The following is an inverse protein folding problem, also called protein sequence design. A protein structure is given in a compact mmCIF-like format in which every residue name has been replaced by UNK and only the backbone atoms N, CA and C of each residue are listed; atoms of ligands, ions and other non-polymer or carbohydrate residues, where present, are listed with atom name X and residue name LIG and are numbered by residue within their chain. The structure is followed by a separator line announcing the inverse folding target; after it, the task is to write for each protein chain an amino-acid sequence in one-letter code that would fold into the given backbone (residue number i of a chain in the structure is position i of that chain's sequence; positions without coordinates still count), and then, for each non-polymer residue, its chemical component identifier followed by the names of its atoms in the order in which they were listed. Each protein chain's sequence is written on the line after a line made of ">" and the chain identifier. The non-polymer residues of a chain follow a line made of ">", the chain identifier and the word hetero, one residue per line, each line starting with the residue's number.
data_IF_610458954962
#
_entry.id   IF_610458954962
#
_cell.length_a   1.000
_cell.length_b   1.000
_cell.length_c   1.000
_cell.angle_alpha   90.00
_cell.angle_beta   90.00
_cell.angle_gamma   90.00
#
_symmetry.space_group_name_H-M   'P 1'
#
loop_
_entity.id
_entity.type
_entity.pdbx_description
1 polymer ?
#
# COMPACT_ATOMS: atom_id res chain seq x y z
N UNK A 1 -16.01 -2.47 -20.62
CA UNK A 1 -16.77 -3.53 -19.28
C UNK A 1 -17.54 -2.69 -18.20
N UNK A 2 -18.22 -3.46 -17.35
CA UNK A 2 -18.50 -2.26 -16.39
C UNK A 2 -17.88 -2.26 -14.93
N UNK A 3 -17.70 -1.04 -14.54
CA UNK A 3 -17.29 -1.39 -13.49
C UNK A 3 -17.98 -2.21 -11.94
N UNK A 4 -16.94 -2.86 -11.12
CA UNK A 4 -17.84 -3.44 -10.13
C UNK A 4 -18.54 -2.51 -8.62
N UNK A 5 -17.90 -1.16 -8.75
CA UNK A 5 -17.54 -0.33 -8.01
C UNK A 5 -19.03 0.96 -8.11
N UNK A 6 -18.67 1.47 -9.08
CA UNK A 6 -19.76 2.01 -9.51
C UNK A 6 -20.99 2.08 -10.41
N UNK A 7 -20.56 0.69 -11.55
CA UNK A 7 -21.52 0.30 -12.01
C UNK A 7 -21.48 1.03 -13.64
N UNK A 8 -20.89 2.13 -13.75
CA UNK A 8 -20.85 2.51 -15.02
C UNK A 8 -19.83 1.87 -15.73
N UNK A 9 -19.69 1.76 -16.92
CA UNK A 9 -18.91 1.43 -18.07
C UNK A 9 -17.54 2.03 -18.12
N UNK A 10 -16.59 1.26 -19.29
CA UNK A 10 -15.58 1.76 -19.40
C UNK A 10 -14.43 1.27 -18.44
N UNK A 11 -14.45 0.53 -17.58
CA UNK A 11 -13.23 -0.21 -16.40
C UNK A 11 -12.60 -1.00 -17.07
N UNK A 12 -11.51 -1.12 -16.72
CA UNK A 12 -10.32 -2.04 -16.97
C UNK A 12 -9.45 -2.51 -16.20
N UNK A 13 -9.30 -2.31 -14.85
CA UNK A 13 -8.52 -2.58 -14.21
C UNK A 13 -9.09 -4.28 -13.40
N UNK A 14 -8.35 -5.09 -13.58
CA UNK A 14 -8.99 -6.82 -13.51
C UNK A 14 -8.24 -7.16 -12.71
N UNK A 15 -9.08 -7.29 -11.03
CA UNK A 15 -7.98 -8.22 -10.24
C UNK A 15 -7.67 -9.68 -10.35
N UNK A 16 -6.03 -9.43 -10.31
CA UNK A 16 -5.74 -10.68 -10.06
C UNK A 16 -5.48 -12.24 -8.95
N UNK A 17 -6.28 -11.78 -8.26
CA UNK A 17 -7.22 -12.87 -7.28
C UNK A 17 -7.63 -14.18 -7.94
N UNK A 18 -7.02 -15.30 -7.21
CA UNK A 18 -7.50 -16.81 -7.55
C UNK A 18 -8.93 -16.55 -7.89
N UNK A 19 -9.35 -16.58 -9.05
CA UNK A 19 -10.92 -16.94 -9.36
C UNK A 19 -11.72 -15.46 -9.35
N UNK A 20 -11.32 -14.59 -9.11
CA UNK A 20 -11.79 -13.14 -9.36
C UNK A 20 -12.02 -12.62 -10.29
N UNK A 21 -13.35 -12.27 -10.75
CA UNK A 21 -13.22 -11.94 -12.04
C UNK A 21 -13.75 -9.82 -11.90
N UNK A 22 -13.91 -9.90 -10.54
CA UNK A 22 -14.27 -7.94 -10.09
C UNK A 22 -13.03 -7.04 -11.13
N UNK A 23 -13.70 -6.13 -11.88
CA UNK A 23 -13.24 -5.27 -13.06
C UNK A 23 -13.58 -3.73 -12.46
N UNK A 24 -12.87 -2.88 -12.35
CA UNK A 24 -13.08 -1.53 -11.92
C UNK A 24 -12.29 -0.07 -12.34
N UNK A 25 -12.52 0.21 -12.65
CA UNK A 25 -11.74 1.72 -12.79
C UNK A 25 -11.01 1.87 -12.32
N UNK A 26 -10.12 2.41 -12.21
CA UNK A 26 -8.17 3.21 -11.31
C UNK A 26 -8.99 3.73 -10.36
N UNK A 27 -9.64 4.94 -10.43
CA UNK A 27 -9.73 5.62 -9.14
C UNK A 27 -10.76 4.99 -8.57
N UNK A 28 -12.12 4.60 -8.52
CA UNK A 28 -12.92 3.63 -8.05
C UNK A 28 -12.16 2.53 -7.64
N UNK A 29 -11.27 1.77 -7.67
CA UNK A 29 -10.10 1.04 -6.85
C UNK A 29 -9.25 1.71 -6.05
N UNK A 30 -8.66 2.55 -6.46
CA UNK A 30 -8.15 3.03 -5.12
C UNK A 30 -9.23 3.93 -4.18
N UNK A 31 -9.73 4.72 -4.23
CA UNK A 31 -10.93 4.94 -3.06
C UNK A 31 -11.34 3.67 -2.13
N UNK A 32 -11.84 2.47 -3.11
CA UNK A 32 -12.13 1.21 -2.25
C UNK A 32 -11.41 0.28 -1.82
N UNK A 33 -9.71 1.01 -2.06
CA UNK A 33 -8.81 0.92 -1.33
C UNK A 33 -8.56 -1.02 -1.88
N UNK A 34 -8.51 -0.81 -3.18
CA UNK A 34 -7.72 -1.83 -4.05
C UNK A 34 -6.52 -1.68 -4.18
N UNK A 35 -5.25 -2.35 -4.35
CA UNK A 35 -3.87 -2.41 -4.79
C UNK A 35 -3.65 -2.45 -6.15
N UNK A 36 -3.16 -1.55 -6.84
CA UNK A 36 -2.18 -1.73 -7.73
C UNK A 36 -0.93 -1.32 -7.94
N UNK A 37 -0.15 -2.78 -8.13
CA UNK A 37 1.49 -2.80 -8.09
C UNK A 37 1.93 -2.19 -9.20
N UNK A 38 2.52 -1.52 -9.49
CA UNK A 38 3.74 -0.53 -10.09
C UNK A 38 5.07 -1.53 -10.82
N UNK A 39 5.15 -2.77 -10.31
CA UNK A 39 6.54 -3.83 -11.01
C UNK A 39 6.22 -4.90 -11.57
N UNK A 40 6.52 -5.69 -12.20
CA UNK A 40 6.81 -6.82 -13.35
C UNK A 40 5.34 -6.84 -13.76
N UNK A 41 4.26 -7.59 -13.58
CA UNK A 41 3.40 -7.66 -15.02
C UNK A 41 2.14 -6.82 -14.38
N UNK A 42 2.18 -5.46 -13.51
CA UNK A 42 1.68 -4.45 -13.11
C UNK A 42 0.30 -5.23 -12.58
N UNK A 43 -0.10 -6.08 -11.83
CA UNK A 43 -0.75 -6.68 -11.08
C UNK A 43 -1.78 -5.66 -10.21
N UNK A 44 -3.14 -6.12 -10.39
CA UNK A 44 -4.10 -5.33 -9.68
C UNK A 44 -4.81 -6.20 -8.83
N UNK A 45 -5.32 -6.00 -7.49
CA UNK A 45 -5.80 -6.74 -6.35
C UNK A 45 -7.31 -5.71 -5.88
N UNK A 46 -8.38 -6.55 -6.13
CA UNK A 46 -9.36 -5.67 -5.38
C UNK A 46 -9.72 -5.95 -3.74
N UNK A 47 -10.64 -4.88 -2.95
CA UNK A 47 -10.37 -4.47 -1.84
C UNK A 47 -10.57 -6.17 -0.64
N UNK A 48 -10.57 -7.03 -1.17
CA UNK A 48 -10.45 -8.83 -1.00
C UNK A 48 -9.38 -9.81 -1.10
N UNK A 49 -8.39 -8.95 -2.56
CA UNK A 49 -8.02 -10.09 -2.51
C UNK A 49 -6.17 -9.03 -2.44
N UNK A 50 -6.13 -7.83 -2.34
CA UNK A 50 -5.06 -6.94 -1.95
C UNK A 50 -4.32 -7.50 -0.74
N UNK A 51 -3.08 -7.40 -1.06
CA UNK A 51 -1.74 -8.11 -0.22
C UNK A 51 -1.94 -7.33 1.43
N UNK A 52 -2.13 -7.64 2.38
CA UNK A 52 -1.86 -7.94 3.71
C UNK A 52 -0.83 -7.55 4.41
N UNK A 53 -0.39 -6.97 5.19
CA UNK A 53 0.70 -7.20 5.80
C UNK A 53 0.63 -8.38 7.04
N UNK A 54 1.22 -9.14 6.77
CA UNK A 54 1.21 -10.26 8.46
C UNK A 54 2.95 -10.21 8.93
N UNK A 55 2.41 -8.55 9.38
CA UNK A 55 3.59 -8.67 10.55
C UNK A 55 2.91 -8.48 11.98
N UNK A 56 3.78 -9.50 12.81
CA UNK A 56 2.70 -9.68 14.27
C UNK A 56 3.83 -7.92 15.07
N UNK A 57 2.44 -6.99 14.92
CA UNK A 57 3.24 -5.64 15.02
C UNK A 57 3.03 -6.00 16.79
N UNK A 58 3.91 -5.08 17.47
CA UNK A 58 3.82 -4.89 19.09
C UNK A 58 2.42 -4.35 19.27
N UNK A 59 1.82 -4.93 19.95
CA UNK A 59 0.02 -4.11 20.55
C UNK A 59 0.77 -2.69 21.55
N UNK A 60 0.98 -1.72 21.06
CA UNK A 60 0.99 -0.11 21.93
C UNK A 60 -0.74 0.15 21.82
N UNK A 61 -0.68 0.78 22.77
CA UNK A 61 -1.83 1.40 23.16
C UNK A 61 -2.09 2.67 22.23
N UNK A 62 -0.65 3.39 21.73
CA UNK A 62 -0.72 4.04 20.53
C UNK A 62 0.34 4.55 20.16
N UNK A 63 0.12 4.14 18.55
CA UNK A 63 1.17 4.27 17.47
C UNK A 63 1.06 5.39 16.50
N UNK A 64 2.43 6.38 16.37
CA UNK A 64 1.94 7.22 15.84
C UNK A 64 2.80 7.20 14.24
N UNK A 65 2.32 7.98 13.32
CA UNK A 65 2.92 7.69 12.14
C UNK A 65 4.31 8.73 12.24
N UNK A 66 5.30 7.89 11.93
CA UNK A 66 6.63 8.28 11.96
C UNK A 66 7.04 10.04 11.16
N UNK A 67 5.82 9.99 10.12
CA UNK A 67 5.77 11.07 9.26
C UNK A 67 4.83 12.53 9.51
N UNK A 68 3.62 12.50 9.66
CA UNK A 68 3.25 13.41 10.35
C UNK A 68 2.95 13.71 11.99
N UNK A 69 3.51 12.27 12.56
CA UNK A 69 2.95 12.55 14.21
C UNK A 69 1.83 12.20 14.48
N UNK A 70 0.67 12.23 13.34
CA UNK A 70 -0.77 11.94 14.25
C UNK A 70 -0.57 10.26 14.20
N UNK A 71 -1.81 10.03 14.84
CA UNK A 71 -2.40 8.69 15.08
C UNK A 71 -2.43 7.84 14.07
N UNK A 72 -1.87 6.52 14.16
CA UNK A 72 -2.56 5.51 13.05
C UNK A 72 -3.40 4.36 13.50
N UNK A 73 -4.16 3.47 12.99
CA UNK A 73 -4.50 2.45 13.52
C UNK A 73 -3.87 1.26 14.32
N UNK A 74 -4.14 1.19 15.47
CA UNK A 74 -2.98 -0.35 16.43
C UNK A 74 -2.82 -1.34 15.72
N UNK A 75 -2.90 -1.52 14.45
CA UNK A 75 -2.78 -2.78 13.78
C UNK A 75 -2.68 -2.48 12.31
N UNK A 76 -1.93 -3.31 11.35
CA UNK A 76 -1.87 -3.11 9.63
C UNK A 76 -2.77 -2.96 9.24
N UNK A 77 -3.32 -2.55 8.52
CA UNK A 77 -4.34 -2.34 7.54
C UNK A 77 -4.33 -1.88 6.28
N UNK A 78 -5.36 -1.07 5.42
CA UNK A 78 -5.03 -0.70 4.11
C UNK A 78 -4.30 0.49 4.47
N UNK A 79 -4.85 1.34 5.14
CA UNK A 79 -4.75 2.81 5.43
C UNK A 79 -3.19 3.09 6.54
N UNK A 80 -3.36 2.06 6.82
CA UNK A 80 -1.33 2.10 8.14
C UNK A 80 -0.94 0.68 7.54
N UNK A 81 0.20 1.05 7.25
CA UNK A 81 1.11 0.73 7.02
C UNK A 81 2.72 0.12 8.26
N UNK A 82 3.42 -0.85 8.14
CA UNK A 82 4.35 -0.88 9.19
C UNK A 82 5.87 -1.36 8.37
N UNK A 83 6.99 -0.74 8.71
CA UNK A 83 8.03 -1.20 8.22
C UNK A 83 8.08 -2.81 8.53
N UNK A 84 8.23 -3.83 7.63
CA UNK A 84 8.65 -5.18 8.06
C UNK A 84 9.94 -5.87 8.59
N UNK A 85 10.57 -5.06 8.03
CA UNK A 85 12.20 -5.19 9.18
C UNK A 85 12.06 -4.51 11.01
N UNK A 86 11.59 -3.92 10.57
CA UNK A 86 12.00 -3.65 12.08
C UNK A 86 10.70 -3.12 12.90
N UNK A 87 9.18 -3.61 12.43
CA UNK A 87 7.73 -3.84 13.07
C UNK A 87 7.79 -2.56 14.28
N UNK A 88 8.63 -1.70 13.81
CA UNK A 88 7.82 -0.50 15.12
C UNK A 88 8.07 0.78 14.40
N UNK A 89 8.24 0.78 13.10
CA UNK A 89 7.92 1.94 11.72
C UNK A 89 6.48 2.16 11.36
N UNK A 90 6.18 2.91 11.82
CA UNK A 90 4.14 3.40 11.50
C UNK A 90 4.05 4.20 10.16
N UNK A 91 3.39 4.07 9.52
CA UNK A 91 3.21 5.61 8.80
C UNK A 91 1.40 5.25 8.26
N UNK A 92 1.00 6.18 8.02
CA UNK A 92 -0.53 6.74 6.68
C UNK A 92 -0.02 5.97 5.79
N UNK A 93 -0.91 5.08 5.04
CA UNK A 93 -0.53 5.24 3.90
C UNK A 93 -0.13 5.67 2.29
N UNK A 94 -0.78 7.41 2.93
CA UNK A 94 -1.28 8.65 2.17
C UNK A 94 0.03 9.26 2.55
N UNK A 95 0.98 9.52 3.62
CA UNK A 95 1.91 10.02 4.15
C UNK A 95 3.35 9.12 3.70
N UNK A 96 3.14 7.85 3.63
CA UNK A 96 4.15 7.48 2.90
C UNK A 96 4.35 7.25 1.65
N UNK A 97 3.00 6.90 1.25
CA UNK A 97 2.89 7.40 -0.56
C UNK A 97 4.08 9.25 -1.07
N UNK A 98 3.69 9.72 -0.13
CA UNK A 98 3.78 11.18 -0.33
C UNK A 98 5.27 11.04 -0.36
N UNK A 99 6.36 10.32 0.83
CA UNK A 99 7.22 10.37 1.07
C UNK A 99 8.29 9.55 -0.38
N UNK A 100 7.77 8.79 -0.42
CA UNK A 100 7.84 8.06 -1.71
C UNK A 100 7.94 8.56 -3.35
N UNK A 101 6.70 9.86 -3.41
CA UNK A 101 6.96 10.42 -4.51
C UNK A 101 7.97 11.47 -4.39
N UNK A 102 8.31 12.19 -3.04
CA UNK A 102 9.34 13.03 -3.28
C UNK A 102 10.93 12.92 -3.19
N UNK A 103 11.10 11.64 -2.83
CA UNK A 103 12.26 10.86 -2.36
C UNK A 103 12.72 10.12 -3.86
N UNK A 104 13.67 10.50 -4.19
CA UNK A 104 14.27 9.40 -5.17
C UNK A 104 14.49 8.06 -4.76
N UNK A 105 14.08 7.30 -5.85
CA UNK A 105 14.48 5.46 -5.34
C UNK A 105 15.48 5.31 -4.33
N UNK A 106 16.84 5.41 -4.35
CA UNK A 106 17.93 5.12 -3.42
C UNK A 106 17.74 5.82 -2.07
N UNK A 107 17.15 6.71 -2.10
CA UNK A 107 16.83 7.87 -1.06
C UNK A 107 15.56 7.10 -0.09
N UNK A 108 14.48 6.10 -0.33
CA UNK A 108 13.19 6.04 -0.22
C UNK A 108 13.77 4.29 1.00
N UNK A 109 13.94 4.71 2.14
CA UNK A 109 14.60 3.80 2.94
C UNK A 109 13.26 3.70 4.60
N UNK A 110 13.71 2.66 5.07
CA UNK A 110 13.07 3.26 6.40
C UNK A 110 13.19 3.84 7.46
N UNK A 111 12.91 5.51 7.90
CA UNK A 111 13.61 6.38 8.91
C UNK A 111 13.67 5.94 10.11
N UNK A 112 13.45 4.95 10.51
CA UNK A 112 13.50 4.29 12.11
C UNK A 112 14.82 3.65 12.07
N UNK A 113 14.94 2.26 11.42
CA UNK A 113 15.97 1.60 11.25
C UNK A 113 16.58 1.56 9.95
N UNK A 114 16.33 2.63 8.88
CA UNK A 114 17.31 2.63 7.39
C UNK A 114 17.16 1.38 6.61
N UNK A 115 16.82 0.46 6.53
CA UNK A 115 16.28 -0.43 5.95
C UNK A 115 15.71 -0.23 4.78
N UNK A 116 16.60 -0.43 3.33
CA UNK A 116 16.29 -0.26 2.01
C UNK A 116 15.37 -1.49 1.57
N UNK A 117 16.34 -2.73 1.06
CA UNK A 117 15.78 -3.56 0.25
C UNK A 117 14.44 -4.42 0.80
N UNK A 118 14.32 -4.77 2.36
CA UNK A 118 12.63 -5.20 2.80
C UNK A 118 11.72 -4.26 2.53
N UNK A 119 11.95 -3.35 3.42
CA UNK A 119 11.27 -1.95 3.62
C UNK A 119 10.53 -1.29 1.70
N UNK A 120 11.55 -1.36 1.02
CA UNK A 120 10.44 -0.95 -0.23
C UNK A 120 9.95 -2.13 -1.37
N UNK A 121 10.54 -3.56 -0.94
CA UNK A 121 10.16 -4.86 -1.98
C UNK A 121 8.74 -4.69 -0.97
N UNK A 122 8.18 -4.30 0.22
CA UNK A 122 6.84 -4.76 0.79
C UNK A 122 6.22 -3.22 0.61
N UNK A 123 6.80 -1.81 0.89
CA UNK A 123 6.14 -1.35 0.06
C UNK A 123 5.44 -0.79 -1.12
N UNK A 124 6.34 -1.76 -1.97
CA UNK A 124 5.87 -2.01 -3.74
C UNK A 124 4.83 -3.19 -3.75
N UNK A 125 4.98 -3.89 -3.01
CA UNK A 125 3.72 -4.96 -2.90
C UNK A 125 2.79 -4.28 -2.19
N UNK A 126 2.56 -3.52 -1.53
CA UNK A 126 0.95 -3.26 -0.59
C UNK A 126 0.72 -2.38 -1.76
N UNK A 127 1.49 -1.41 -3.04
CA UNK A 127 1.11 -0.55 -4.02
C UNK A 127 1.66 0.93 -3.23
N UNK A 128 2.37 1.14 -3.05
CA UNK A 128 3.33 2.18 -3.19
C UNK A 128 3.98 2.65 -4.17
N UNK A 129 3.78 3.62 -4.21
CA UNK A 129 4.46 4.27 -6.04
C UNK A 129 5.51 4.73 -5.70
N UNK A 130 7.08 4.42 -5.49
CA UNK A 130 7.99 4.95 -5.91
C UNK A 130 8.79 4.94 -7.24
N UNK A 131 8.91 6.72 -7.97
CA UNK A 131 9.26 6.85 -9.00
C UNK A 131 11.28 6.20 -9.37
N UNK A 132 11.24 5.83 -10.32
CA UNK A 132 12.73 5.22 -10.31
C UNK A 132 14.11 6.34 -10.26
N UNK A 133 13.32 8.32 -10.26
CA UNK A 133 14.26 8.76 -9.87
C UNK A 133 14.28 10.03 -11.50
#
# INVERSE_FOLDING_TARGET
>A
QRCCICRLWGASVTCRGRRCSRIFHFPCGSERGCVSQFFGEFKSFCWKHRPVQCVRAVQQDQTLCLICQEAVAGQPCYDTLVCPACASAWFHRRCIQGQALRSARHHFRCPLCQDVATFQEEMFRLGIKIPDG
#
